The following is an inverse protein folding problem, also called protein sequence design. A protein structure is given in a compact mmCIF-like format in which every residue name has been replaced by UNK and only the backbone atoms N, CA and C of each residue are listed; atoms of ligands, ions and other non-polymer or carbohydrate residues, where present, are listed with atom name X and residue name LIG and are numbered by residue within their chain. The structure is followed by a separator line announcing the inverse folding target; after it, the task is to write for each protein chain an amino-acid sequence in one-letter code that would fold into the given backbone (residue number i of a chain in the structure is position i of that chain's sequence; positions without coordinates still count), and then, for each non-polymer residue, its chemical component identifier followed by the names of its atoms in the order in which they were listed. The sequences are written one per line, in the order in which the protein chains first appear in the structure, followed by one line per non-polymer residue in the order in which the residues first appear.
data_IF_884504981540
#
_entry.id   IF_884504981540
#
_cell.length_a   1.000
_cell.length_b   1.000
_cell.length_c   1.000
_cell.angle_alpha   90.00
_cell.angle_beta   90.00
_cell.angle_gamma   90.00
#
_symmetry.space_group_name_H-M   'P 1'
#
loop_
_entity.id
_entity.type
_entity.pdbx_description
1 polymer ?
#
# COMPACT_ATOMS: atom_id res chain seq x y z
N UNK A 1 -3.52 -7.73 11.01
CA UNK A 1 -4.52 -8.56 10.11
C UNK A 1 -5.20 -9.32 11.03
N UNK A 2 -6.52 -9.61 10.72
CA UNK A 2 -7.51 -10.36 11.24
C UNK A 2 -7.21 -11.60 10.71
N UNK A 3 -7.58 -13.10 11.11
CA UNK A 3 -7.67 -14.26 10.98
C UNK A 3 -8.27 -14.55 9.43
N UNK A 4 -9.82 -14.26 9.68
CA UNK A 4 -10.56 -14.22 8.15
C UNK A 4 -9.61 -13.28 6.72
N UNK A 5 -9.21 -12.24 7.45
CA UNK A 5 -8.47 -11.58 6.23
C UNK A 5 -7.38 -12.38 5.53
N UNK A 6 -6.32 -12.91 6.53
CA UNK A 6 -5.45 -13.50 6.32
C UNK A 6 -5.50 -14.61 5.62
N UNK A 7 -6.62 -15.32 5.59
CA UNK A 7 -6.91 -16.97 4.80
C UNK A 7 -7.48 -16.39 3.45
N UNK A 8 -8.26 -15.61 3.76
CA UNK A 8 -8.87 -14.91 1.93
C UNK A 8 -7.54 -14.44 1.30
N UNK A 9 -6.73 -13.85 1.96
CA UNK A 9 -6.12 -13.43 1.15
C UNK A 9 -4.89 -14.42 0.82
N UNK A 10 -4.35 -15.52 1.17
CA UNK A 10 -3.42 -16.33 1.26
C UNK A 10 -4.17 -17.18 0.24
N UNK A 11 -5.55 -17.33 0.06
CA UNK A 11 -6.42 -18.37 -0.92
C UNK A 11 -6.07 -17.40 -1.95
N UNK A 12 -6.15 -16.18 -2.14
CA UNK A 12 -6.55 -15.49 -3.40
C UNK A 12 -5.11 -15.90 -3.91
N UNK A 13 -3.86 -15.37 -3.22
CA UNK A 13 -2.65 -15.41 -3.86
C UNK A 13 -2.28 -16.92 -4.31
N UNK A 14 -2.10 -18.24 -3.23
CA UNK A 14 -2.33 -19.41 -3.43
C UNK A 14 -2.84 -19.40 -5.41
N UNK A 15 -3.88 -19.08 -5.62
CA UNK A 15 -4.42 -19.07 -7.12
C UNK A 15 -3.96 -18.04 -8.45
N UNK A 16 -3.80 -16.96 -7.32
CA UNK A 16 -2.87 -15.60 -8.29
C UNK A 16 -1.92 -16.23 -9.23
N UNK A 17 -0.88 -16.85 -8.30
CA UNK A 17 0.07 -17.41 -8.66
C UNK A 17 0.44 -17.78 -10.36
N UNK A 18 -0.20 -18.63 -10.30
CA UNK A 18 -1.00 -19.46 -11.64
C UNK A 18 -0.94 -18.58 -13.20
N UNK A 19 -1.85 -17.03 -12.56
CA UNK A 19 -1.94 -16.11 -13.36
C UNK A 19 -1.14 -15.74 -13.62
N UNK A 20 0.36 -15.41 -13.22
CA UNK A 20 1.46 -14.91 -13.13
C UNK A 20 2.16 -15.19 -14.48
N UNK A 21 2.26 -16.36 -14.55
CA UNK A 21 3.19 -17.56 -15.64
C UNK A 21 2.16 -18.14 -16.36
N UNK A 22 1.01 -17.22 -16.83
CA UNK A 22 0.16 -17.60 -18.19
C UNK A 22 0.74 -17.27 -19.60
N UNK A 23 1.67 -16.58 -19.69
CA UNK A 23 1.79 -16.51 -20.94
C UNK A 23 3.54 -16.82 -21.15
N UNK A 24 4.24 -17.38 -22.50
CA UNK A 24 5.09 -17.74 -22.53
C UNK A 24 6.42 -16.83 -21.90
N UNK A 25 6.03 -15.53 -22.11
CA UNK A 25 6.64 -14.18 -22.12
C UNK A 25 6.99 -14.25 -20.32
N UNK A 26 6.12 -14.12 -19.36
CA UNK A 26 6.23 -14.12 -18.04
C UNK A 26 6.88 -15.82 -17.77
N UNK A 27 6.41 -16.97 -18.38
CA UNK A 27 6.74 -17.85 -18.23
C UNK A 27 8.54 -17.72 -17.78
N UNK A 28 9.13 -17.44 -18.80
CA UNK A 28 10.53 -17.52 -19.38
C UNK A 28 10.98 -16.32 -18.48
N UNK A 29 10.35 -15.18 -17.91
CA UNK A 29 10.56 -14.42 -16.95
C UNK A 29 11.26 -14.86 -15.93
N UNK A 30 9.87 -15.20 -14.90
CA UNK A 30 9.71 -15.91 -13.79
C UNK A 30 10.87 -17.30 -13.52
N UNK A 31 11.19 -17.78 -14.85
CA UNK A 31 12.07 -18.77 -14.91
C UNK A 31 13.85 -18.03 -14.67
N UNK A 32 13.82 -17.22 -15.40
CA UNK A 32 15.18 -16.38 -15.07
C UNK A 32 15.47 -15.60 -14.11
N UNK A 33 14.56 -15.57 -13.18
CA UNK A 33 14.45 -14.99 -11.92
C UNK A 33 14.72 -15.66 -11.01
N UNK A 34 13.78 -17.16 -11.13
CA UNK A 34 14.10 -18.08 -10.32
C UNK A 34 15.30 -19.01 -10.30
N UNK A 35 16.15 -18.74 -11.74
CA UNK A 35 17.72 -19.33 -11.53
C UNK A 35 18.63 -18.37 -10.80
N UNK A 36 18.46 -17.14 -11.22
CA UNK A 36 19.00 -16.12 -10.63
C UNK A 36 18.86 -15.78 -9.09
N UNK A 37 17.43 -15.79 -8.32
CA UNK A 37 17.76 -16.11 -6.67
C UNK A 37 17.95 -17.87 -6.44
N UNK A 38 17.99 -18.66 -7.28
CA UNK A 38 18.62 -19.97 -6.45
C UNK A 38 17.49 -20.81 -6.05
N UNK A 39 15.94 -20.41 -6.47
CA UNK A 39 14.76 -21.21 -6.13
C UNK A 39 14.47 -21.79 -6.97
N UNK A 40 13.08 -23.01 -6.52
CA UNK A 40 12.71 -23.62 -7.58
C UNK A 40 11.60 -22.96 -8.74
N UNK A 41 10.88 -23.28 -9.00
CA UNK A 41 10.13 -23.31 -10.00
C UNK A 41 8.93 -21.80 -9.28
N UNK A 42 8.85 -20.73 -9.74
CA UNK A 42 8.50 -19.97 -8.88
C UNK A 42 6.84 -20.40 -8.48
N UNK A 43 5.95 -20.65 -9.48
CA UNK A 43 4.73 -21.11 -8.88
C UNK A 43 4.63 -22.12 -7.79
N UNK A 44 5.65 -23.20 -7.86
CA UNK A 44 5.95 -24.42 -6.73
C UNK A 44 6.49 -23.74 -5.32
N UNK A 45 7.49 -22.75 -5.72
CA UNK A 45 7.90 -21.95 -4.05
C UNK A 45 7.24 -21.11 -4.06
N UNK A 46 6.50 -20.27 -4.43
CA UNK A 46 5.76 -19.29 -3.69
C UNK A 46 4.53 -20.19 -3.27
N UNK A 47 3.93 -21.35 -3.80
CA UNK A 47 2.79 -22.47 -3.06
C UNK A 47 3.29 -23.10 -1.70
N UNK A 48 4.41 -23.27 -2.15
CA UNK A 48 5.34 -23.81 -0.49
C UNK A 48 5.49 -22.80 0.38
N UNK A 49 5.57 -21.94 -0.21
CA UNK A 49 5.94 -20.77 1.15
C UNK A 49 4.84 -20.08 1.86
N UNK A 50 3.65 -20.24 0.44
CA UNK A 50 2.44 -19.45 1.22
C UNK A 50 1.47 -20.43 2.35
N UNK A 51 1.64 -21.81 1.70
CA UNK A 51 1.27 -22.52 2.68
C UNK A 51 2.18 -22.96 4.29
N UNK A 52 3.12 -22.85 4.06
CA UNK A 52 3.76 -22.29 5.45
C UNK A 52 3.68 -21.20 6.19
N UNK A 53 3.19 -20.28 5.61
CA UNK A 53 2.88 -19.12 6.45
C UNK A 53 1.76 -18.77 7.46
N UNK A 54 1.99 -18.81 8.51
CA UNK A 54 1.28 -18.22 9.78
C UNK A 54 0.14 -16.82 10.01
N UNK A 55 -0.38 -16.65 10.37
CA UNK A 55 -0.81 -15.28 10.84
C UNK A 55 -0.18 -15.14 11.54
N UNK A 56 0.58 -15.19 12.57
CA UNK A 56 1.76 -14.95 13.54
C UNK A 56 2.80 -14.23 12.32
N UNK A 57 3.00 -15.24 11.69
CA UNK A 57 3.90 -14.34 10.98
C UNK A 57 4.16 -12.89 10.40
N UNK A 58 2.94 -13.07 9.54
CA UNK A 58 2.75 -11.91 8.59
C UNK A 58 2.57 -10.33 10.32
N UNK A 59 1.85 -10.86 10.94
CA UNK A 59 1.16 -9.97 11.91
C UNK A 59 2.83 -9.35 12.74
N UNK A 60 3.98 -10.20 13.05
CA UNK A 60 4.92 -10.01 13.57
C UNK A 60 6.21 -9.22 12.47
N UNK A 61 5.42 -8.99 10.54
CA UNK A 61 6.26 -8.76 10.05
C UNK A 61 5.97 -7.11 10.04
N UNK A 62 4.09 -7.34 10.25
CA UNK A 62 3.23 -5.67 10.52
C UNK A 62 3.97 -5.22 11.42
N UNK A 63 4.30 -5.75 13.00
CA UNK A 63 4.52 -4.82 13.85
C UNK A 63 5.94 -4.19 13.57
N UNK A 64 6.99 -5.40 12.95
CA UNK A 64 8.57 -4.99 12.82
C UNK A 64 8.73 -3.74 11.51
N UNK A 65 8.14 -4.11 10.39
CA UNK A 65 8.45 -3.49 9.06
C UNK A 65 7.84 -1.98 8.81
N UNK A 66 6.00 -1.98 9.43
CA UNK A 66 5.52 -0.92 9.33
C UNK A 66 5.17 0.00 10.30
N UNK A 67 5.97 0.97 10.10
CA UNK A 67 5.88 2.56 10.98
C UNK A 67 5.96 3.38 10.43
N UNK A 68 4.92 4.17 10.62
CA UNK A 68 4.86 5.83 10.33
C UNK A 68 6.27 6.78 10.65
N UNK A 69 7.16 6.38 11.65
CA UNK A 69 7.64 7.59 11.94
C UNK A 69 8.91 7.68 10.99
N UNK A 70 9.21 6.53 9.99
CA UNK A 70 10.15 6.89 8.77
C UNK A 70 9.41 7.12 7.41
N UNK A 71 8.46 7.17 7.15
CA UNK A 71 7.42 7.21 6.22
C UNK A 71 7.40 8.84 5.63
N UNK A 72 8.10 8.73 4.51
CA UNK A 72 7.75 9.98 3.25
C UNK A 72 6.77 10.00 2.72
N UNK A 73 5.94 11.34 2.48
CA UNK A 73 4.99 10.99 1.40
C UNK A 73 5.13 12.22 0.30
N UNK A 74 5.03 12.10 -0.81
CA UNK A 74 4.64 13.37 -1.43
C UNK A 74 4.04 13.28 -2.44
N UNK A 75 3.27 14.79 -2.11
CA UNK A 75 2.44 15.00 -2.77
C UNK A 75 2.06 15.91 -4.31
N UNK A 76 1.85 15.56 -5.01
CA UNK A 76 1.81 17.27 -6.42
C UNK A 76 0.47 17.25 -6.58
N UNK A 77 0.39 19.10 -6.80
CA UNK A 77 -0.59 19.59 -6.28
C UNK A 77 -0.61 20.84 -7.25
N UNK A 78 -1.50 21.93 -7.67
CA UNK A 78 -1.50 22.90 -8.25
C UNK A 78 -1.06 23.91 -7.32
N UNK A 79 -1.86 23.92 -6.27
CA UNK A 79 -1.67 24.63 -5.22
C UNK A 79 -0.61 24.19 -3.95
N UNK A 80 0.66 24.14 -4.11
CA UNK A 80 1.18 23.39 -2.41
C UNK A 80 1.48 24.12 -1.04
N UNK A 81 0.76 25.51 -1.64
CA UNK A 81 1.06 26.35 -0.43
C UNK A 81 -0.20 25.90 0.52
N UNK A 82 -1.14 26.11 -0.50
CA UNK A 82 -2.58 25.68 0.12
C UNK A 82 -2.73 24.24 1.05
N UNK A 83 -1.84 23.69 0.25
CA UNK A 83 -1.77 22.12 0.98
C UNK A 83 -1.15 21.86 1.92
N UNK A 84 -0.40 22.74 1.54
CA UNK A 84 0.45 22.68 3.31
C UNK A 84 -0.01 23.04 4.00
N UNK A 85 -0.51 24.57 4.19
CA UNK A 85 -1.59 24.54 5.09
C UNK A 85 -2.78 24.41 5.37
N UNK A 86 -3.49 23.41 5.15
CA UNK A 86 -4.41 23.04 4.65
C UNK A 86 -3.91 21.44 6.04
N UNK A 87 -3.04 20.66 5.44
CA UNK A 87 -1.97 19.35 6.18
C UNK A 87 -1.68 20.10 8.18
N UNK A 88 -1.01 21.37 8.00
CA UNK A 88 -0.21 21.46 9.05
C UNK A 88 -1.11 22.58 10.36
N UNK A 89 -2.29 22.87 9.70
CA UNK A 89 -3.84 23.29 10.33
C UNK A 89 -4.34 22.29 10.52
N UNK A 90 -4.16 21.00 10.04
CA UNK A 90 -5.10 20.03 10.12
C UNK A 90 -6.67 20.09 9.87
N UNK A 91 -6.69 20.79 8.60
CA UNK A 91 -8.32 21.20 8.37
C UNK A 91 -8.97 20.37 7.99
N UNK A 92 -10.13 20.05 8.03
CA UNK A 92 -11.62 19.10 7.85
C UNK A 92 -10.83 18.87 5.90
N UNK A 93 -10.78 17.70 5.53
CA UNK A 93 -10.63 17.41 4.24
C UNK A 93 -12.02 16.69 3.71
N UNK A 94 -13.33 17.16 3.69
CA UNK A 94 -14.34 16.35 2.78
C UNK A 94 -14.03 15.61 1.54
N UNK A 95 -14.52 14.73 1.32
CA UNK A 95 -14.51 13.46 0.54
C UNK A 95 -16.38 13.94 -0.33
N UNK A 96 -16.10 13.95 -1.58
CA UNK A 96 -17.36 13.98 -2.82
C UNK A 96 -17.22 12.89 -3.58
N UNK A 97 -18.67 12.59 -3.37
CA UNK A 97 -18.67 11.49 -4.58
C UNK A 97 -19.83 11.82 -6.05
N UNK A 98 -19.14 10.93 -7.43
CA UNK A 98 -19.96 11.55 -7.97
C UNK A 98 -20.87 10.69 -8.13
N UNK A 99 -21.13 9.35 -7.29
CA UNK A 99 -22.27 8.91 -7.62
C UNK A 99 -22.61 8.51 -5.87
N UNK A 100 -23.76 8.38 -5.15
CA UNK A 100 -24.54 7.62 -3.96
C UNK A 100 -23.37 6.85 -3.54
N UNK A 101 -22.87 6.71 -2.01
CA UNK A 101 -22.26 5.64 -0.97
C UNK A 101 -22.95 4.71 -0.35
N UNK A 102 -22.68 3.84 0.23
CA UNK A 102 -23.84 3.29 1.53
C UNK A 102 -23.45 4.27 3.06
N UNK A 103 -24.15 4.25 3.75
CA UNK A 103 -24.21 4.95 4.71
C UNK A 103 -22.92 4.83 5.75
N UNK A 104 -22.33 3.22 5.54
CA UNK A 104 -21.50 3.05 6.30
C UNK A 104 -20.05 3.89 6.15
N UNK A 105 -20.14 3.72 4.63
CA UNK A 105 -19.15 4.80 4.19
C UNK A 105 -18.86 5.95 4.40
N UNK A 106 -20.04 6.68 4.41
CA UNK A 106 -19.93 7.89 4.78
C UNK A 106 -20.18 8.15 6.06
N UNK A 107 -20.16 7.23 6.89
CA UNK A 107 -19.85 7.54 8.49
C UNK A 107 -18.45 7.58 9.03
N UNK A 108 -18.26 6.08 7.96
CA UNK A 108 -15.94 6.25 7.80
C UNK A 108 -15.40 7.49 7.58
N UNK A 109 -16.22 8.46 6.15
CA UNK A 109 -15.65 9.59 5.85
C UNK A 109 -15.38 10.34 6.61
N UNK A 110 -16.47 10.35 7.74
CA UNK A 110 -16.75 11.38 8.76
C UNK A 110 -15.91 11.55 9.44
N UNK A 111 -15.00 10.03 10.05
CA UNK A 111 -14.09 10.49 10.87
C UNK A 111 -12.94 10.56 10.16
N UNK A 112 -12.70 10.20 9.04
CA UNK A 112 -11.44 10.18 8.21
C UNK A 112 -11.44 11.72 7.71
N UNK A 113 -12.20 12.29 7.46
CA UNK A 113 -12.57 14.22 7.15
C UNK A 113 -11.59 14.83 8.27
N UNK A 114 -11.68 14.51 9.38
CA UNK A 114 -11.63 15.07 10.84
C UNK A 114 -9.88 14.36 11.39
N UNK A 115 -9.75 13.16 10.96
CA UNK A 115 -8.69 12.57 11.46
C UNK A 115 -7.42 13.55 11.44
N UNK A 116 -6.70 13.43 13.07
CA UNK A 116 -5.69 14.54 13.16
C UNK A 116 -4.03 13.51 12.82
N UNK A 117 -3.70 14.48 11.50
CA UNK A 117 -2.73 13.69 11.00
C UNK A 117 -1.58 14.36 11.97
N UNK A 118 -1.41 15.80 12.30
CA UNK A 118 -0.65 16.17 13.52
C UNK A 118 1.27 16.57 12.76
N UNK A 119 1.27 16.92 11.59
CA UNK A 119 2.47 17.28 10.81
C UNK A 119 2.55 18.83 11.04
N UNK A 120 4.13 18.68 11.70
CA UNK A 120 4.71 20.22 11.99
C UNK A 120 4.99 20.56 10.65
N UNK A 121 5.01 22.01 10.81
CA UNK A 121 5.55 22.80 10.08
C UNK A 121 6.54 22.43 9.36
N UNK A 122 7.95 22.40 10.04
CA UNK A 122 9.14 21.74 9.78
C UNK A 122 9.41 20.43 8.79
N UNK A 123 8.54 19.36 8.71
CA UNK A 123 8.50 18.50 8.27
C UNK A 123 8.15 18.46 6.77
N UNK A 124 7.33 19.83 6.44
CA UNK A 124 6.94 19.84 4.87
C UNK A 124 7.68 20.85 4.41
N UNK A 125 8.15 19.99 2.75
CA UNK A 125 8.99 20.70 2.37
C UNK A 125 8.04 20.96 1.24
N UNK A 126 7.92 22.34 0.44
CA UNK A 126 7.83 22.48 -1.01
C UNK A 126 8.70 22.42 -2.28
N UNK A 127 9.16 22.32 -2.85
CA UNK A 127 9.55 21.64 -4.10
C UNK A 127 9.24 22.16 -5.24
N UNK A 128 9.08 23.06 -6.05
CA UNK A 128 8.64 23.73 -7.14
C UNK A 128 9.24 22.48 -8.14
N UNK A 129 8.27 22.18 -9.75
CA UNK A 129 8.42 21.49 -10.39
C UNK A 129 9.65 21.37 -10.75
N UNK A 130 10.35 22.39 -11.44
CA UNK A 130 11.53 22.86 -12.38
C UNK A 130 12.80 22.35 -11.45
N UNK A 131 12.27 22.33 -10.15
CA UNK A 131 13.81 21.41 -8.99
C UNK A 131 13.81 20.22 -8.92
N UNK A 132 13.03 19.43 -9.42
CA UNK A 132 12.53 18.03 -9.02
C UNK A 132 13.67 17.35 -9.69
N UNK A 133 14.06 17.50 -10.93
CA UNK A 133 15.42 16.77 -11.90
C UNK A 133 16.50 17.42 -11.69
N UNK A 134 16.74 18.24 -11.01
CA UNK A 134 18.36 19.21 -10.98
C UNK A 134 19.12 18.88 -9.77
#
# INVERSE_FOLDING_TARGET
MTKKTFEETRDFLTKFVNVLTQTKDAELGYALDSNYYGIPNYNQYMKTQLAKLTLADVNNAIKKHFSTDKMRVVMITKDAKGLRDAIVKNKPAHITYAAAKPQEILTEDAVIATYPIKVKPENVTITPVEKVFQ
#
